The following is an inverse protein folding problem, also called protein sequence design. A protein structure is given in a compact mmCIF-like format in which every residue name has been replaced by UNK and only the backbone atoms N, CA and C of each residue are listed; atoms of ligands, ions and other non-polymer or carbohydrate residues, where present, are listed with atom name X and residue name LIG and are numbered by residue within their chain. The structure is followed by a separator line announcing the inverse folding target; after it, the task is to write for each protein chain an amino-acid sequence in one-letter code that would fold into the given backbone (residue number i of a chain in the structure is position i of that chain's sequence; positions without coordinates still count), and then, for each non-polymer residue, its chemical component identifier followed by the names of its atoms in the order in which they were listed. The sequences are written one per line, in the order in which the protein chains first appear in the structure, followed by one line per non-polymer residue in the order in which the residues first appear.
data_IF_188541419058
#
_entry.id   IF_188541419058
#
_cell.length_a   1.000
_cell.length_b   1.000
_cell.length_c   1.000
_cell.angle_alpha   90.00
_cell.angle_beta   90.00
_cell.angle_gamma   90.00
#
_symmetry.space_group_name_H-M   'P 1'
#
loop_
_entity.id
_entity.type
_entity.pdbx_description
1 polymer ?
#
# COMPACT_ATOMS: atom_id res chain seq x y z
N UNK A 1 -17.11 -21.51 26.58
CA UNK A 1 -15.53 -20.97 26.85
C UNK A 1 -14.93 -21.34 25.14
N UNK A 2 -15.15 -20.13 24.15
CA UNK A 2 -15.04 -20.33 22.98
C UNK A 2 -13.39 -20.55 22.65
N UNK A 3 -12.79 -20.92 22.02
CA UNK A 3 -11.37 -20.86 21.37
C UNK A 3 -11.45 -19.47 20.76
N UNK A 4 -10.90 -18.63 21.38
CA UNK A 4 -10.02 -17.55 21.20
C UNK A 4 -8.83 -17.68 19.74
N UNK A 5 -9.73 -17.69 18.70
CA UNK A 5 -9.09 -18.32 17.32
C UNK A 5 -8.21 -16.95 17.20
N UNK A 6 -6.98 -16.50 17.46
CA UNK A 6 -6.07 -15.65 17.60
C UNK A 6 -5.97 -15.39 16.06
N UNK A 7 -6.50 -14.51 14.91
CA UNK A 7 -6.06 -14.16 13.76
C UNK A 7 -4.74 -14.03 13.48
N UNK A 8 -3.89 -15.49 13.18
CA UNK A 8 -2.41 -14.99 12.95
C UNK A 8 -2.38 -14.82 11.74
N UNK A 9 -1.99 -13.69 11.54
CA UNK A 9 -1.31 -12.93 10.19
C UNK A 9 -0.42 -14.45 9.64
N UNK A 10 -0.82 -14.63 8.63
CA UNK A 10 -0.47 -15.75 7.62
C UNK A 10 1.23 -15.50 7.77
N UNK A 11 2.32 -16.31 8.08
CA UNK A 11 3.98 -16.10 7.94
C UNK A 11 4.13 -15.30 6.54
N UNK A 12 3.78 -15.96 5.51
CA UNK A 12 3.99 -15.54 3.91
C UNK A 12 3.98 -14.30 3.96
N UNK A 13 2.59 -13.57 4.66
CA UNK A 13 2.47 -12.01 4.82
C UNK A 13 2.88 -10.93 5.70
N UNK A 14 3.83 -11.74 6.39
CA UNK A 14 4.48 -11.33 7.22
C UNK A 14 6.03 -10.80 7.04
N UNK A 15 6.18 -11.82 5.86
CA UNK A 15 8.08 -12.01 5.19
C UNK A 15 7.53 -11.49 3.78
N UNK A 16 6.26 -11.04 3.32
CA UNK A 16 6.12 -10.10 2.24
C UNK A 16 6.20 -8.37 3.08
N UNK A 17 5.58 -8.18 4.03
CA UNK A 17 5.77 -7.00 4.70
C UNK A 17 7.51 -7.08 4.98
N UNK A 18 8.02 -7.78 5.36
CA UNK A 18 9.57 -7.60 5.79
C UNK A 18 10.16 -7.03 4.32
N UNK A 19 9.97 -8.00 3.53
CA UNK A 19 10.32 -7.92 1.97
C UNK A 19 10.47 -6.10 1.45
N UNK A 20 8.99 -5.73 1.36
CA UNK A 20 8.76 -4.58 1.23
C UNK A 20 9.67 -3.62 1.82
N UNK A 21 9.93 -3.84 3.48
CA UNK A 21 10.86 -2.75 4.32
C UNK A 21 11.97 -2.72 3.86
N UNK A 22 12.59 -3.61 3.49
CA UNK A 22 13.96 -3.46 3.01
C UNK A 22 14.14 -3.28 1.85
N UNK A 23 13.12 -3.53 1.10
CA UNK A 23 13.33 -2.78 -0.35
C UNK A 23 13.25 -1.13 -0.37
N UNK A 24 12.05 -0.52 0.51
CA UNK A 24 12.02 1.01 1.04
C UNK A 24 13.13 1.72 1.58
N UNK A 25 14.02 0.32 2.05
CA UNK A 25 14.80 1.39 3.15
C UNK A 25 16.08 0.77 2.41
N UNK A 26 16.24 -0.08 1.42
CA UNK A 26 17.76 -0.13 0.41
C UNK A 26 17.90 0.56 -0.93
N UNK A 27 15.88 1.15 -0.77
CA UNK A 27 16.36 2.07 -2.15
C UNK A 27 16.76 3.30 -1.97
N UNK A 28 17.88 3.58 -3.03
CA UNK A 28 18.90 4.20 -2.56
C UNK A 28 18.97 5.99 -2.72
N UNK A 29 18.04 6.10 -4.17
CA UNK A 29 17.84 7.71 -4.18
C UNK A 29 16.61 8.12 -4.78
N UNK A 30 16.03 9.08 -4.17
CA UNK A 30 14.70 9.24 -4.27
C UNK A 30 14.78 10.74 -6.04
N UNK A 31 15.78 11.15 -5.67
CA UNK A 31 16.12 12.31 -6.52
C UNK A 31 16.10 11.97 -8.52
N UNK A 32 16.58 10.39 -8.41
CA UNK A 32 17.47 9.94 -9.79
C UNK A 32 15.85 8.62 -10.53
N UNK A 33 14.72 8.53 -9.27
CA UNK A 33 13.48 7.77 -9.35
C UNK A 33 12.38 8.57 -10.01
N UNK A 34 12.02 8.34 -10.98
CA UNK A 34 10.46 8.55 -11.82
C UNK A 34 9.58 7.74 -10.33
N UNK A 35 8.47 9.38 -10.77
CA UNK A 35 7.32 9.32 -9.66
C UNK A 35 6.68 8.01 -9.18
N UNK A 36 6.70 6.75 -10.06
CA UNK A 36 5.75 5.37 -10.99
C UNK A 36 6.45 4.48 -9.73
N UNK A 37 7.45 4.94 -9.56
CA UNK A 37 8.29 3.55 -8.42
C UNK A 37 7.89 3.89 -6.60
N UNK A 38 7.73 5.65 -6.43
CA UNK A 38 7.06 5.98 -5.52
C UNK A 38 5.85 5.57 -5.24
N UNK A 39 4.58 5.65 -6.40
CA UNK A 39 3.62 5.53 -6.13
C UNK A 39 3.38 3.66 -6.18
N UNK A 40 3.87 3.12 -6.89
CA UNK A 40 4.51 1.76 -6.73
C UNK A 40 4.47 1.31 -5.64
N UNK A 41 5.44 1.67 -4.98
CA UNK A 41 6.15 1.32 -3.73
C UNK A 41 4.70 1.69 -2.39
N UNK A 42 4.04 2.29 -2.66
CA UNK A 42 3.04 3.35 -1.74
C UNK A 42 1.94 1.91 -2.36
N UNK A 43 1.48 1.82 -2.77
CA UNK A 43 0.78 0.77 -3.66
C UNK A 43 1.01 -0.61 -2.95
N UNK A 44 1.93 -0.77 -2.98
CA UNK A 44 1.99 -1.99 -2.46
C UNK A 44 2.20 -1.89 -0.85
N UNK A 45 2.33 -0.98 -0.44
CA UNK A 45 2.29 -1.08 1.16
C UNK A 45 0.82 -0.76 1.72
N UNK A 46 0.05 0.04 1.01
CA UNK A 46 -1.26 -0.02 0.81
C UNK A 46 -2.08 -1.63 0.90
N UNK A 47 -1.78 -1.85 -0.12
CA UNK A 47 -2.14 -3.50 -0.66
C UNK A 47 -1.86 -4.69 0.15
N UNK A 48 -0.72 -4.31 0.59
CA UNK A 48 -0.25 -5.08 1.90
C UNK A 48 -0.88 -4.93 3.21
N UNK A 49 -1.49 -3.75 3.96
CA UNK A 49 -1.98 -3.28 4.49
C UNK A 49 -3.34 -3.70 4.81
N UNK A 50 -3.98 -3.63 3.48
CA UNK A 50 -5.48 -3.41 3.20
C UNK A 50 -5.81 -5.56 3.65
N UNK A 51 -4.31 -5.95 2.46
CA UNK A 51 -4.82 -7.58 2.84
C UNK A 51 -4.61 -7.97 4.52
N UNK A 52 -3.80 -7.47 5.27
CA UNK A 52 -3.72 -7.87 6.41
C UNK A 52 -5.36 -7.05 7.12
N UNK A 53 -5.60 -6.37 6.82
CA UNK A 53 -6.70 -5.76 7.53
C UNK A 53 -7.96 -6.62 7.39
N UNK A 54 -8.00 -6.91 6.28
CA UNK A 54 -9.41 -8.29 5.63
C UNK A 54 -8.81 -9.41 6.28
N UNK A 55 -7.54 -10.14 6.38
CA UNK A 55 -7.69 -11.23 7.00
C UNK A 55 -8.10 -11.18 8.50
N UNK A 56 -8.10 -10.15 8.82
CA UNK A 56 -8.22 -10.00 10.66
C UNK A 56 -9.92 -10.28 10.53
N UNK A 57 -10.54 -9.87 9.69
CA UNK A 57 -12.34 -10.07 10.24
C UNK A 57 -12.27 -11.07 9.61
N UNK A 58 -13.73 -11.51 10.30
CA UNK A 58 -14.30 -12.51 10.03
C UNK A 58 -14.37 -13.72 8.14
N UNK A 59 -14.64 -14.79 8.23
CA UNK A 59 -14.39 -15.12 6.56
C UNK A 59 -15.94 -14.48 5.61
N UNK A 60 -16.97 -14.15 6.80
CA UNK A 60 -18.36 -13.32 5.83
C UNK A 60 -18.04 -12.02 5.32
N UNK A 61 -17.03 -11.88 5.24
CA UNK A 61 -17.12 -10.38 4.89
C UNK A 61 -17.46 -10.28 2.78
N UNK A 62 -18.36 -9.49 2.91
CA UNK A 62 -19.35 -9.79 1.37
C UNK A 62 -18.52 -8.74 0.54
N UNK A 63 -18.96 -8.53 -0.78
CA UNK A 63 -18.42 -7.95 -1.68
C UNK A 63 -17.70 -6.98 -1.59
N UNK A 64 -18.67 -5.71 -0.65
CA UNK A 64 -18.82 -4.56 -0.44
C UNK A 64 -17.74 -4.25 0.23
N UNK A 65 -17.40 -5.12 1.40
CA UNK A 65 -15.97 -4.62 2.15
C UNK A 65 -14.74 -5.03 1.62
N UNK A 66 -14.50 -5.88 0.20
CA UNK A 66 -13.30 -6.26 -0.59
C UNK A 66 -12.97 -4.77 -1.21
N UNK A 67 -14.42 -4.35 -2.14
CA UNK A 67 -14.40 -3.38 -3.10
C UNK A 67 -14.16 -1.58 -2.84
N UNK A 68 -14.40 -1.75 -0.97
CA UNK A 68 -14.48 -0.42 -0.13
C UNK A 68 -13.19 -0.38 -0.08
N UNK A 69 -12.18 -1.74 1.03
CA UNK A 69 -11.03 -1.76 1.58
C UNK A 69 -10.12 -1.91 0.36
N UNK A 70 -10.13 -2.33 -0.87
CA UNK A 70 -9.25 -1.89 -2.05
C UNK A 70 -9.25 -0.53 -3.10
N UNK A 71 -10.73 0.30 -2.63
CA UNK A 71 -10.57 1.72 -3.09
C UNK A 71 -9.97 2.41 -2.05
N UNK A 72 -10.54 2.32 -0.95
CA UNK A 72 -9.67 3.03 0.64
C UNK A 72 -7.58 2.90 0.20
N UNK A 73 -7.38 1.69 -0.05
CA UNK A 73 -6.42 1.49 -0.02
C UNK A 73 -5.67 2.39 -1.61
N UNK A 74 -6.28 2.39 -2.57
CA UNK A 74 -5.92 3.07 -3.71
C UNK A 74 -5.71 4.83 -3.47
N UNK A 75 -6.77 5.02 -2.92
CA UNK A 75 -6.70 6.86 -2.60
C UNK A 75 -5.99 6.98 -1.44
N UNK A 76 -5.86 6.04 -0.60
CA UNK A 76 -4.69 6.02 0.55
C UNK A 76 -2.86 6.15 -0.10
N UNK A 77 -2.85 5.59 -1.42
CA UNK A 77 -1.85 4.91 -1.77
C UNK A 77 -0.82 6.74 -2.09
N UNK A 78 -1.33 7.69 -2.73
CA UNK A 78 -0.49 8.97 -3.26
C UNK A 78 0.03 9.69 -1.60
N UNK A 79 -1.33 9.46 -0.70
CA UNK A 79 -0.89 9.94 1.09
C UNK A 79 0.76 9.26 0.92
N UNK A 80 0.52 8.17 1.31
CA UNK A 80 1.34 6.99 1.70
C UNK A 80 2.75 7.00 0.71
N UNK A 81 2.85 7.15 -0.89
CA UNK A 81 4.06 7.63 -1.43
C UNK A 81 4.40 9.25 -1.42
N UNK A 82 3.62 10.45 -0.86
CA UNK A 82 4.43 11.29 0.07
C UNK A 82 4.86 11.62 0.99
N UNK A 83 4.21 10.25 2.17
CA UNK A 83 4.95 10.11 3.28
C UNK A 83 6.40 9.24 3.22
N UNK A 84 6.35 8.29 2.27
CA UNK A 84 7.79 7.30 1.59
C UNK A 84 8.76 8.64 1.01
N UNK A 85 8.39 9.95 0.24
CA UNK A 85 9.18 10.55 -0.08
C UNK A 85 9.60 11.32 1.07
N UNK A 86 8.93 11.72 1.73
CA UNK A 86 9.38 13.17 2.77
C UNK A 86 10.08 12.04 4.11
N UNK A 87 9.58 10.64 4.14
CA UNK A 87 10.96 10.07 5.03
C UNK A 87 12.05 9.91 4.76
N UNK A 88 12.02 9.77 3.03
CA UNK A 88 13.17 9.34 2.78
C UNK A 88 14.14 10.37 2.33
N UNK A 89 13.41 11.36 1.92
CA UNK A 89 14.95 12.83 1.73
C UNK A 89 15.02 13.46 3.04
N UNK A 90 14.11 13.18 4.57
CA UNK A 90 14.95 13.37 5.72
C UNK A 90 15.87 12.62 6.04
N UNK A 91 15.97 11.07 5.89
CA UNK A 91 16.97 10.58 5.82
C UNK A 91 18.37 10.93 5.26
N UNK A 92 18.18 11.49 3.89
CA UNK A 92 19.08 11.80 3.60
C UNK A 92 20.15 13.53 4.64
N UNK A 93 19.45 13.95 5.35
CA UNK A 93 19.62 15.35 6.22
C UNK A 93 20.10 16.34 4.83
N UNK A 94 19.50 16.19 3.76
CA UNK A 94 19.45 17.57 3.10
C UNK A 94 18.37 18.84 3.78
N UNK A 95 18.87 19.86 4.07
CA UNK A 95 17.96 21.19 4.53
C UNK A 95 17.02 21.23 3.92
N UNK A 96 16.53 20.69 2.74
CA UNK A 96 15.88 20.47 1.95
C UNK A 96 14.78 19.75 1.45
N UNK A 97 14.08 19.67 0.32
CA UNK A 97 13.29 18.70 0.36
C UNK A 97 13.77 17.87 -1.22
N UNK A 98 14.37 16.80 -1.76
CA UNK A 98 14.90 16.64 -2.51
C UNK A 98 13.98 15.77 -3.31
N UNK A 99 13.12 16.24 -3.36
CA UNK A 99 11.70 16.08 -4.67
C UNK A 99 11.25 17.67 -5.01
N UNK A 100 11.08 17.57 -6.65
CA UNK A 100 10.37 18.51 -7.03
C UNK A 100 9.04 18.93 -6.85
N UNK A 101 8.45 19.85 -7.27
CA UNK A 101 6.94 20.32 -7.16
C UNK A 101 6.59 19.66 -8.40
N UNK A 102 6.56 19.07 -9.43
CA UNK A 102 6.72 18.24 -10.43
C UNK A 102 6.43 16.61 -10.42
N UNK A 103 7.23 16.13 -9.47
CA UNK A 103 7.11 15.05 -8.48
C UNK A 103 5.96 14.65 -7.62
N UNK A 104 5.61 15.87 -7.00
CA UNK A 104 4.65 15.89 -6.01
C UNK A 104 2.86 16.16 -6.78
N UNK A 105 2.84 17.00 -7.78
CA UNK A 105 2.14 17.42 -8.51
C UNK A 105 1.93 15.73 -9.64
N UNK A 106 2.51 15.01 -9.71
CA UNK A 106 2.35 13.67 -10.23
C UNK A 106 2.05 12.98 -9.58
N UNK A 107 2.30 12.89 -8.51
CA UNK A 107 1.91 11.98 -7.65
C UNK A 107 -0.17 12.09 -7.25
N UNK A 108 -0.24 13.14 -6.93
CA UNK A 108 -1.45 13.84 -6.71
C UNK A 108 -2.40 13.93 -7.92
N UNK A 109 -1.74 13.81 -9.07
CA UNK A 109 -2.79 13.12 -10.73
C UNK A 109 -3.33 12.36 -10.78
N UNK A 110 -2.36 11.28 -10.35
CA UNK A 110 -2.14 9.82 -10.50
C UNK A 110 -3.76 9.29 -9.58
N UNK A 111 -4.14 9.93 -8.57
CA UNK A 111 -5.09 9.69 -7.29
C UNK A 111 -6.16 8.60 -8.11
N UNK A 112 -6.86 9.39 -9.30
CA UNK A 112 -8.18 8.43 -9.96
C UNK A 112 -8.09 7.68 -10.66
N UNK A 113 -6.63 7.28 -10.87
CA UNK A 113 -6.25 5.78 -11.47
C UNK A 113 -5.96 4.96 -10.58
N UNK A 114 -5.58 5.49 -9.50
CA UNK A 114 -5.04 4.73 -8.28
C UNK A 114 -6.30 4.14 -7.40
N UNK A 115 -7.62 5.15 -7.44
CA UNK A 115 -8.89 4.25 -6.43
C UNK A 115 -9.05 3.57 -7.54
N UNK A 116 -9.32 3.59 -9.42
CA UNK A 116 -9.49 2.46 -9.93
C UNK A 116 -9.38 1.54 -10.14
N UNK A 117 -7.56 1.12 -9.85
CA UNK A 117 -7.05 0.14 -9.70
C UNK A 117 -7.03 -0.85 -8.10
N UNK A 118 -7.00 0.04 -6.79
CA UNK A 118 -7.69 -0.32 -6.11
C UNK A 118 -9.04 -0.95 -5.74
N UNK A 119 -10.38 -0.35 -6.50
CA UNK A 119 -11.25 -0.90 -6.61
C UNK A 119 -11.04 -2.67 -7.29
N UNK A 120 -10.23 -2.54 -8.55
CA UNK A 120 -9.94 -3.58 -9.58
C UNK A 120 -9.42 -4.49 -8.39
N UNK A 121 -8.05 -4.34 -7.97
CA UNK A 121 -7.49 -5.02 -6.75
C UNK A 121 -8.56 -5.64 -5.67
N UNK A 122 -9.43 -4.86 -5.04
CA UNK A 122 -10.35 -5.29 -4.23
C UNK A 122 -11.40 -6.59 -4.93
N UNK A 123 -11.69 -6.01 -6.24
CA UNK A 123 -12.87 -7.18 -6.67
C UNK A 123 -11.77 -8.47 -6.87
N UNK A 124 -10.14 -8.36 -7.54
CA UNK A 124 -9.41 -9.74 -7.95
C UNK A 124 -10.00 -10.34 -6.01
N UNK A 125 -9.38 -10.05 -4.77
CA UNK A 125 -9.47 -10.24 -4.14
C UNK A 125 -10.31 -11.08 -3.50
N UNK A 126 -11.56 -10.49 -3.71
CA UNK A 126 -12.86 -11.21 -3.49
C UNK A 126 -12.91 -12.30 -4.64
N UNK A 127 -12.81 -12.48 -5.11
CA UNK A 127 -12.83 -13.74 -6.43
C UNK A 127 -11.33 -14.83 -5.89
N UNK A 128 -10.97 -14.13 -5.22
CA UNK A 128 -9.61 -15.34 -5.32
C UNK A 128 -10.07 -16.27 -3.67
N UNK A 129 -10.55 -15.04 -2.70
CA UNK A 129 -10.57 -15.38 -1.24
C UNK A 129 -12.18 -16.12 -1.28
N UNK A 130 -13.44 -15.85 -1.96
CA UNK A 130 -14.82 -16.40 -1.88
C UNK A 130 -14.63 -17.64 -2.48
N UNK A 131 -13.61 -17.96 -3.57
CA UNK A 131 -13.53 -19.52 -4.18
C UNK A 131 -12.90 -20.26 -2.91
N UNK A 132 -12.49 -20.15 -1.82
CA UNK A 132 -11.98 -20.98 -0.73
C UNK A 132 -12.56 -21.08 0.11
#
# INVERSE_FOLDING_TARGET
MGDKLKHHTPLWLKWLGIGLGVVTLLWLRVEDVTPNYVIGLGAAWCAWAGMRFVLRWDRELQLGHYLFGGFVAGVATPSFAILLMIVKGGVHAHGFLDFSNFQLASVLRSTPWLGISGLMMGLIMALVLKRK
#
